data_IF_207994517178
#
_entry.id   IF_207994517178
#
_cell.length_a   1.000
_cell.length_b   1.000
_cell.length_c   1.000
_cell.angle_alpha   90.00
_cell.angle_beta   90.00
_cell.angle_gamma   90.00
#
_symmetry.space_group_name_H-M   'P 1'
#
loop_
_entity.id
_entity.type
_entity.pdbx_description
1 polymer ?
#
# COMPACT_ATOMS: atom_id res chain seq x y z
N UNK A 1 -13.64 11.51 14.53
CA UNK A 1 -12.41 11.94 14.72
C UNK A 1 -11.49 11.19 13.42
N UNK A 2 -11.03 12.64 12.42
CA UNK A 2 -10.03 12.34 11.86
C UNK A 2 -8.86 11.37 11.72
N UNK A 3 -8.33 10.90 13.32
CA UNK A 3 -7.18 10.35 13.23
C UNK A 3 -7.67 8.84 13.66
N UNK A 4 -8.56 8.43 13.84
CA UNK A 4 -8.96 6.98 13.85
C UNK A 4 -9.43 6.06 12.41
N UNK A 5 -9.83 7.10 11.20
CA UNK A 5 -10.07 6.63 9.89
C UNK A 5 -8.45 6.26 9.16
N UNK A 6 -7.90 6.57 9.87
CA UNK A 6 -6.31 6.70 8.91
C UNK A 6 -5.81 5.54 9.72
N UNK A 7 -6.16 5.09 10.45
CA UNK A 7 -5.52 3.88 11.35
C UNK A 7 -5.61 2.46 10.37
N UNK A 8 -4.38 2.03 10.12
CA UNK A 8 -5.09 0.96 9.47
C UNK A 8 -5.48 -0.73 9.97
N UNK A 9 -5.27 -0.75 11.57
CA UNK A 9 -5.75 -1.69 12.35
C UNK A 9 -7.34 -1.56 12.78
N UNK A 10 -8.03 -0.55 12.29
CA UNK A 10 -9.77 -0.73 12.33
C UNK A 10 -10.05 -0.89 10.88
N UNK A 11 -9.13 -1.12 9.82
CA UNK A 11 -9.11 -1.30 8.25
C UNK A 11 -9.82 -2.71 8.19
N UNK A 12 -9.87 -3.73 7.19
CA UNK A 12 -10.02 -4.90 6.57
C UNK A 12 -10.91 -5.05 6.09
N UNK A 13 -10.68 -6.06 4.87
CA UNK A 13 -12.09 -6.82 3.84
C UNK A 13 -12.46 -5.78 2.97
N UNK A 14 -11.51 -4.54 2.78
CA UNK A 14 -12.07 -3.49 2.18
C UNK A 14 -11.91 -3.65 0.33
N UNK A 15 -11.00 -5.08 0.32
CA UNK A 15 -10.94 -5.44 -1.44
C UNK A 15 -12.33 -6.00 -1.82
N UNK A 16 -13.59 -6.32 -1.11
CA UNK A 16 -14.63 -6.34 -1.81
C UNK A 16 -15.17 -5.21 -2.41
N UNK A 17 -15.23 -4.23 -1.52
CA UNK A 17 -16.02 -2.77 -1.35
C UNK A 17 -15.39 -2.05 -2.87
N UNK A 18 -14.12 -2.11 -2.56
CA UNK A 18 -13.07 -0.96 -3.15
C UNK A 18 -11.68 -2.08 -3.79
N UNK A 19 -12.59 -2.65 -5.38
CA UNK A 19 -12.33 -3.23 -6.44
C UNK A 19 -10.39 -3.05 -7.09
N UNK A 20 -10.79 -2.26 -7.63
CA UNK A 20 -9.95 -1.15 -8.39
C UNK A 20 -9.13 -0.76 -7.49
N UNK A 21 -9.51 0.06 -6.42
CA UNK A 21 -8.15 0.62 -5.22
C UNK A 21 -7.35 -0.61 -5.24
N UNK A 22 -7.91 -1.79 -4.56
CA UNK A 22 -7.40 -2.59 -4.49
C UNK A 22 -6.40 -3.52 -5.00
N UNK A 23 -6.75 -3.31 -6.24
CA UNK A 23 -6.06 -4.22 -7.43
C UNK A 23 -5.10 -3.85 -7.82
N UNK A 24 -4.71 -2.20 -8.02
CA UNK A 24 -3.80 -1.54 -8.67
C UNK A 24 -3.17 -1.18 -7.34
N UNK A 25 -3.14 -1.23 -6.00
CA UNK A 25 -2.10 -0.98 -5.00
C UNK A 25 -1.77 -2.39 -4.74
N UNK A 26 -2.13 -3.51 -5.17
CA UNK A 26 -1.45 -4.85 -4.80
C UNK A 26 -0.54 -4.83 -6.00
N UNK A 27 -0.60 -4.68 -7.04
CA UNK A 27 0.04 -3.87 -8.16
C UNK A 27 1.20 -3.11 -7.95
N UNK A 28 1.49 -1.93 -7.24
CA UNK A 28 2.43 -1.52 -6.83
C UNK A 28 3.09 -1.69 -5.69
N UNK A 29 2.66 -3.00 -4.63
CA UNK A 29 3.18 -3.38 -3.72
C UNK A 29 4.02 -4.58 -4.05
N UNK A 30 3.40 -5.24 -5.60
CA UNK A 30 4.45 -6.71 -5.90
C UNK A 30 5.49 -5.72 -6.86
N UNK A 31 5.44 -4.51 -7.16
CA UNK A 31 6.39 -4.00 -8.15
C UNK A 31 7.75 -3.35 -7.33
N UNK A 32 7.26 -2.58 -6.12
CA UNK A 32 8.13 -2.24 -5.35
C UNK A 32 8.70 -3.12 -4.28
N UNK A 33 7.89 -4.00 -3.89
CA UNK A 33 8.69 -5.28 -3.54
C UNK A 33 9.81 -6.14 -3.91
N UNK A 34 9.59 -5.95 -5.60
CA UNK A 34 10.98 -6.08 -6.33
C UNK A 34 10.36 -8.22 -7.01
N UNK A 35 8.91 -8.47 -7.04
CA UNK A 35 8.63 -9.44 -7.11
C UNK A 35 8.67 -9.34 -8.72
N UNK A 36 9.01 -10.51 -9.54
CA UNK A 36 9.42 -11.00 -10.76
C UNK A 36 7.23 -10.91 -11.67
N UNK A 37 7.51 -10.49 -12.43
CA UNK A 37 8.31 -9.74 -14.05
C UNK A 37 7.95 -8.41 -13.65
N UNK A 38 7.12 -7.85 -12.58
CA UNK A 38 7.48 -6.34 -12.50
C UNK A 38 8.62 -4.99 -12.74
N UNK A 39 8.47 -4.20 -13.16
CA UNK A 39 9.92 -2.98 -13.36
C UNK A 39 10.89 -2.89 -12.01
N UNK A 40 10.02 -2.74 -10.87
CA UNK A 40 11.06 -3.12 -9.98
C UNK A 40 11.76 -3.62 -9.22
N UNK A 41 11.84 -4.98 -9.78
CA UNK A 41 12.70 -6.37 -9.91
C UNK A 41 13.90 -6.27 -10.18
N UNK A 42 13.85 -5.82 -11.70
CA UNK A 42 15.09 -5.48 -12.66
C UNK A 42 16.07 -4.45 -12.11
N UNK A 43 15.67 -3.42 -11.72
CA UNK A 43 16.21 -2.39 -11.82
C UNK A 43 16.64 -2.61 -10.02
N UNK A 44 16.08 -3.22 -9.11
CA UNK A 44 16.61 -4.15 -7.77
C UNK A 44 17.68 -4.34 -7.86
N UNK A 45 17.22 -5.16 -8.90
CA UNK A 45 18.64 -6.70 -8.73
C UNK A 45 19.83 -6.37 -9.64
N UNK A 46 19.28 -5.31 -10.46
CA UNK A 46 21.12 -4.50 -11.23
C UNK A 46 21.69 -3.68 -10.41
N UNK A 47 20.93 -3.05 -9.15
CA UNK A 47 21.70 -2.18 -8.34
C UNK A 47 22.43 -3.07 -7.11
N UNK A 48 21.47 -4.18 -6.54
CA UNK A 48 22.03 -5.17 -5.59
C UNK A 48 23.18 -5.87 -6.35
N UNK A 49 23.38 -6.15 -7.68
CA UNK A 49 24.30 -7.40 -8.19
C UNK A 49 25.57 -5.85 -8.16
N UNK A 50 25.22 -4.81 -8.90
CA UNK A 50 26.72 -4.33 -8.62
C UNK A 50 26.95 -3.56 -7.43
N UNK A 51 26.45 -3.49 -6.59
CA UNK A 51 26.42 -3.54 -4.91
C UNK A 51 27.44 -4.74 -4.78
N UNK A 52 26.96 -5.80 -5.02
CA UNK A 52 27.61 -6.94 -4.42
C UNK A 52 29.36 -7.52 -5.13
N UNK A 53 29.66 -6.44 -6.05
CA UNK A 53 30.81 -6.87 -6.52
C UNK A 53 31.76 -5.93 -6.06
N UNK A 54 31.25 -4.73 -6.11
CA UNK A 54 31.76 -3.16 -5.79
C UNK A 54 32.12 -3.07 -3.84
N UNK A 55 30.71 -3.60 -3.76
CA UNK A 55 30.78 -3.26 -2.30
C UNK A 55 29.73 -4.14 -0.86
N UNK A 56 30.29 -5.05 -0.79
CA UNK A 56 29.41 -6.01 -0.32
C UNK A 56 28.63 -5.67 0.96
N UNK A 57 29.52 -4.94 1.91
CA UNK A 57 28.85 -4.02 3.02
C UNK A 57 27.24 -3.21 2.79
N UNK A 58 27.20 -2.72 1.58
CA UNK A 58 26.03 -2.15 0.86
C UNK A 58 25.18 -2.44 0.16
N UNK A 59 25.64 -4.01 -0.42
CA UNK A 59 24.76 -5.12 -0.73
C UNK A 59 24.13 -5.66 0.30
N UNK A 60 25.27 -5.97 1.25
CA UNK A 60 23.94 -6.49 2.88
C UNK A 60 23.00 -5.94 2.93
N UNK A 61 22.95 -4.45 3.71
CA UNK A 61 22.06 -3.46 4.19
C UNK A 61 21.11 -2.98 2.95
N UNK A 62 21.48 -2.95 1.64
CA UNK A 62 20.24 -3.39 0.40
C UNK A 62 19.28 -4.62 0.34
N UNK A 63 19.90 -5.16 0.81
CA UNK A 63 19.52 -6.87 0.52
C UNK A 63 18.60 -7.01 1.99
N UNK A 64 18.84 -6.38 3.08
CA UNK A 64 18.01 -6.44 4.26
C UNK A 64 17.07 -5.58 4.05
N UNK A 65 17.13 -3.90 3.51
CA UNK A 65 16.15 -3.19 3.50
C UNK A 65 15.41 -3.95 1.91
N UNK A 66 15.51 -4.41 1.03
CA UNK A 66 14.86 -4.76 -0.02
C UNK A 66 13.73 -6.25 1.22
N UNK A 67 14.05 -6.71 1.89
CA UNK A 67 13.39 -7.87 2.63
C UNK A 67 12.21 -7.06 3.56
N UNK A 68 12.74 -5.53 3.94
CA UNK A 68 12.00 -5.07 5.44
C UNK A 68 10.68 -4.45 4.12
N UNK A 69 11.19 -3.74 3.16
CA UNK A 69 10.15 -2.88 2.20
C UNK A 69 9.09 -4.02 1.50
N UNK A 70 9.53 -5.33 1.35
CA UNK A 70 8.39 -6.61 1.42
C UNK A 70 7.50 -6.61 2.33
N UNK A 71 8.21 -6.58 3.66
CA UNK A 71 7.02 -7.12 4.59
C UNK A 71 6.25 -5.91 4.73
N UNK A 72 6.88 -4.58 4.84
CA UNK A 72 6.00 -3.39 5.76
C UNK A 72 4.82 -2.93 4.35
N UNK A 73 5.15 -3.29 2.77
CA UNK A 73 4.15 -3.49 1.82
C UNK A 73 3.00 -3.93 2.33
N UNK A 74 3.37 -5.72 1.79
CA UNK A 74 2.63 -6.65 2.20
C UNK A 74 1.28 -6.53 3.63
N UNK A 75 2.41 -6.02 4.78
CA UNK A 75 1.69 -6.09 5.81
C UNK A 75 0.40 -4.85 5.83
N UNK A 76 1.24 -3.32 5.28
CA UNK A 76 0.21 -2.42 5.17
C UNK A 76 -1.35 -3.16 3.60
N UNK A 77 -0.82 -4.19 2.96
CA UNK A 77 -1.85 -4.53 2.09
C UNK A 77 -3.15 -5.48 3.15
N UNK A 78 -2.23 -6.54 3.54
CA UNK A 78 -2.82 -7.45 4.59
C UNK A 78 -4.13 -6.85 5.41
N UNK A 79 -3.51 -5.39 6.19
CA UNK A 79 -4.12 -4.91 7.21
C UNK A 79 -5.60 -4.24 6.79
N UNK A 80 -5.23 -3.58 5.49
CA UNK A 80 -6.16 -2.81 4.55
C UNK A 80 -7.24 -3.74 3.98
N UNK A 81 -6.72 -4.36 3.19
CA UNK A 81 -7.84 -5.13 1.95
C UNK A 81 -8.01 -6.25 2.44
N UNK A 82 -7.20 -7.37 3.45
CA UNK A 82 -7.75 -8.90 3.25
C UNK A 82 -8.58 -8.77 4.62
N UNK A 83 -9.19 -9.74 5.33
CA UNK A 83 -9.91 -10.13 6.53
C UNK A 83 -11.02 -10.13 6.51
N UNK A 84 -11.33 -9.11 7.49
CA UNK A 84 -12.87 -9.08 8.00
C UNK A 84 -12.50 -7.55 8.30
N UNK A 85 -13.72 -6.67 8.06
CA UNK A 85 -13.67 -4.57 8.72
C UNK A 85 -14.00 -5.23 9.66
N UNK A 86 -12.67 -4.04 10.57
CA UNK A 86 -13.06 -3.77 12.26
C UNK A 86 -13.04 -2.57 12.44
N UNK A 87 -13.28 -1.81 11.48
CA UNK A 87 -14.15 -0.19 11.88
C UNK A 87 -15.36 -0.34 12.97
N UNK A 88 -15.78 -1.29 13.20
CA UNK A 88 -17.21 -1.26 14.06
C UNK A 88 -16.72 -1.73 15.37
N UNK A 89 -15.86 -2.49 15.68
CA UNK A 89 -14.91 -2.65 17.13
C UNK A 89 -14.74 -1.13 17.92
N UNK A 90 -15.93 -1.53 18.94
CA UNK A 90 -15.83 -0.54 19.94
C UNK A 90 -15.12 -0.36 20.66
N UNK A 91 -14.64 -1.72 21.19
CA UNK A 91 -13.27 -1.70 22.33
C UNK A 91 -11.92 -1.94 21.65
N UNK A 92 -11.84 -1.69 20.35
CA UNK A 92 -10.81 -1.83 19.65
C UNK A 92 -10.37 -0.53 19.46
N UNK A 93 -11.26 0.49 19.22
CA UNK A 93 -10.93 1.71 18.70
C UNK A 93 -11.02 2.40 20.33
N UNK A 94 -11.88 2.01 21.52
CA UNK A 94 -11.35 2.55 22.75
C UNK A 94 -10.20 2.58 23.38
N UNK A 95 -9.24 1.30 22.78
CA UNK A 95 -8.16 1.01 23.14
C UNK A 95 -7.29 1.68 22.44
N UNK A 96 -7.33 1.97 21.11
CA UNK A 96 -6.46 3.28 20.28
C UNK A 96 -6.63 4.50 20.48
N UNK A 97 -7.77 4.48 21.38
CA UNK A 97 -7.69 6.11 21.78
C UNK A 97 -7.17 6.38 23.38
N UNK A 98 -7.75 5.59 23.96
CA UNK A 98 -6.20 5.69 24.82
C UNK A 98 -5.07 5.33 24.87
N UNK A 99 -4.52 4.58 23.97
CA UNK A 99 -3.25 4.53 23.93
C UNK A 99 -2.50 5.43 23.08
N UNK A 100 -3.77 6.26 22.03
CA UNK A 100 -2.88 7.37 21.15
C UNK A 100 -3.05 8.65 22.56
N UNK A 101 -3.85 8.70 23.95
CA UNK A 101 -3.41 9.78 24.86
C UNK A 101 -4.75 10.63 24.57
N UNK A 102 -5.79 10.57 23.42
CA UNK A 102 -6.78 11.41 22.84
C UNK A 102 -7.76 10.62 24.46
N UNK A 103 -8.19 11.82 24.85
CA UNK A 103 -10.02 11.43 25.96
C UNK A 103 -10.90 11.45 25.18
N UNK A 104 -11.80 11.06 25.34
CA UNK A 104 -13.19 10.98 25.07
C UNK A 104 -13.61 12.31 25.44
N UNK A 105 -13.95 13.27 25.03
CA UNK A 105 -15.07 14.21 25.29
C UNK A 105 -16.35 13.41 25.46
N UNK A 106 -17.07 13.22 25.98
CA UNK A 106 -18.24 12.46 26.76
C UNK A 106 -19.08 13.73 26.09
N UNK A 107 -19.65 14.07 25.02
CA UNK A 107 -20.67 14.92 25.14
C UNK A 107 -22.19 14.37 25.55
N UNK A 108 -22.31 13.66 26.59
CA UNK A 108 -23.42 13.77 27.59
C UNK A 108 -23.58 14.83 27.72
N UNK A 109 -24.39 15.66 27.28
CA UNK A 109 -25.06 16.95 27.77
C UNK A 109 -26.19 16.26 28.85
N UNK A 110 -25.61 16.48 30.07
CA UNK A 110 -27.02 16.04 31.21
C UNK A 110 -27.63 17.61 30.96
N UNK A 111 -28.57 17.13 30.54
CA UNK A 111 -29.99 18.38 30.42
C UNK A 111 -30.64 18.29 31.79
N UNK A 112 -30.23 18.30 32.88
CA UNK A 112 -30.96 18.26 33.86
C UNK A 112 -30.98 19.97 34.82
N UNK A 113 -31.71 20.66 33.44
CA UNK A 113 -32.84 21.83 34.72
C UNK A 113 -33.48 22.13 33.34
N UNK A 114 -35.00 22.55 34.37
CA UNK A 114 -36.23 22.55 34.09
C UNK A 114 -36.83 23.58 33.21
N UNK A 115 -38.22 23.99 33.25
CA UNK A 115 -38.48 24.48 31.95
C UNK A 115 -39.20 25.83 32.09
N UNK A 116 -39.14 26.80 30.30
CA UNK A 116 -40.00 27.58 30.45
C UNK A 116 -39.90 27.50 28.97
N UNK A 117 -41.50 28.03 28.93
CA UNK A 117 -41.99 27.89 27.51
C UNK A 117 -42.01 29.00 26.00
N UNK A 118 -41.50 28.55 25.45
CA UNK A 118 -40.59 29.53 24.38
C UNK A 118 -41.53 28.22 22.73
N UNK A 119 -43.47 29.20 22.42
CA UNK A 119 -43.76 28.77 21.49
C UNK A 119 -43.02 29.26 20.28
N UNK A 120 -42.45 28.69 19.87
CA UNK A 120 -42.22 28.80 18.15
C UNK A 120 -42.25 27.93 16.99
N UNK A 121 -43.81 28.12 17.06
CA UNK A 121 -44.31 27.83 15.48
C UNK A 121 -43.46 28.21 14.17
N UNK A 122 -42.86 27.52 13.65
CA UNK A 122 -42.02 28.15 12.37
C UNK A 122 -40.49 27.79 12.34
N UNK A 123 -40.01 26.72 12.29
CA UNK A 123 -38.66 26.00 11.52
C UNK A 123 -38.33 25.03 11.21
N UNK A 124 -38.42 24.88 10.10
CA UNK A 124 -38.43 23.27 9.04
C UNK A 124 -37.61 22.68 9.75
N UNK A 125 -37.90 21.57 9.11
CA UNK A 125 -37.75 20.21 9.44
C UNK A 125 -36.66 19.90 8.32
N UNK A 126 -35.16 20.20 9.13
CA UNK A 126 -34.00 19.47 8.74
C UNK A 126 -33.22 18.91 9.42
N UNK A 127 -33.42 18.62 10.72
CA UNK A 127 -32.93 17.47 11.59
C UNK A 127 -31.85 16.31 10.73
N UNK A 128 -31.02 16.73 10.52
CA UNK A 128 -30.17 15.91 9.78
C UNK A 128 -29.42 15.45 11.23
N UNK A 129 -29.89 14.28 11.79
CA UNK A 129 -28.97 13.27 12.89
C UNK A 129 -27.56 13.15 12.77
N UNK A 130 -26.99 13.61 13.71
CA UNK A 130 -25.28 13.45 13.40
C UNK A 130 -24.96 12.17 13.96
N UNK A 131 -26.15 11.38 13.57
CA UNK A 131 -25.79 9.57 14.32
C UNK A 131 -25.53 9.20 12.42
N UNK A 132 -25.92 9.78 11.21
CA UNK A 132 -25.54 9.40 9.94
C UNK A 132 -24.38 9.66 9.38
N UNK A 133 -23.27 10.18 9.80
CA UNK A 133 -22.09 10.58 9.69
C UNK A 133 -20.38 9.13 9.80
N UNK A 134 -21.48 8.33 10.79
CA UNK A 134 -20.37 7.15 11.38
C UNK A 134 -20.47 6.01 10.27
N UNK A 135 -21.75 5.68 9.61
CA UNK A 135 -22.45 5.10 8.81
C UNK A 135 -21.85 4.79 7.04
N UNK A 136 -21.06 5.84 6.61
CA UNK A 136 -20.49 5.77 5.41
C UNK A 136 -20.64 4.84 4.86
N UNK A 137 -21.31 3.87 3.99
CA UNK A 137 -21.23 3.24 3.26
C UNK A 137 -19.87 3.02 2.56
N UNK A 138 -18.67 2.23 2.62
CA UNK A 138 -17.66 2.01 2.46
C UNK A 138 -17.64 1.82 1.01
N UNK A 139 -17.51 2.48 0.11
CA UNK A 139 -17.30 2.21 -1.55
C UNK A 139 -16.12 2.83 -2.52
N UNK A 140 -16.25 2.31 -3.77
CA UNK A 140 -15.14 2.68 -4.79
C UNK A 140 -14.83 4.53 -4.64
N UNK A 141 -14.43 4.45 -4.53
CA UNK A 141 -13.37 5.70 -4.97
C UNK A 141 -13.69 6.23 -6.16
N UNK A 142 -14.41 8.01 -6.67
CA UNK A 142 -15.14 8.38 -7.87
C UNK A 142 -14.11 8.31 -8.68
N UNK A 143 -14.23 7.95 -10.07
CA UNK A 143 -13.83 7.53 -11.31
C UNK A 143 -12.49 8.92 -11.54
N UNK A 144 -12.48 10.06 -11.21
CA UNK A 144 -11.28 11.05 -10.77
C UNK A 144 -10.30 10.70 -9.93
N UNK A 145 -9.95 9.87 -9.15
CA UNK A 145 -9.06 9.10 -8.13
C UNK A 145 -8.74 7.54 -8.64
N UNK A 146 -9.59 6.77 -9.46
CA UNK A 146 -9.25 5.55 -9.73
C UNK A 146 -8.43 5.77 -11.14
N UNK A 147 -9.02 6.78 -11.69
CA UNK A 147 -8.29 6.73 -13.51
C UNK A 147 -6.96 6.32 -12.67
N UNK A 148 -6.06 7.57 -12.64
CA UNK A 148 -4.88 7.96 -12.19
C UNK A 148 -4.16 6.33 -11.70
N UNK A 149 -4.51 5.98 -10.91
CA UNK A 149 -3.99 4.32 -10.15
C UNK A 149 -4.20 3.79 -11.13
N UNK A 150 -5.33 3.10 -11.61
CA UNK A 150 -5.36 2.59 -13.32
C UNK A 150 -4.02 2.87 -14.31
N UNK A 151 -4.47 4.08 -14.64
CA UNK A 151 -3.45 4.38 -15.77
C UNK A 151 -2.00 4.12 -15.18
N UNK A 152 -1.47 4.14 -14.21
CA UNK A 152 -0.18 4.15 -13.11
C UNK A 152 0.05 2.44 -13.38
N UNK A 153 -0.76 1.30 -12.84
CA UNK A 153 -0.70 0.53 -12.74
C UNK A 153 -0.02 -0.82 -13.88
N UNK A 154 -0.82 0.25 -15.30
CA UNK A 154 -0.13 -0.90 -16.76
C UNK A 154 0.72 -0.45 -17.06
N UNK A 155 1.75 0.78 -17.04
CA UNK A 155 2.85 0.76 -17.06
C UNK A 155 3.51 0.18 -16.49
N UNK A 156 3.47 0.17 -15.30
CA UNK A 156 4.26 -0.96 -13.87
C UNK A 156 4.52 -1.90 -14.75
N UNK A 157 3.62 -2.75 -15.13
CA UNK A 157 3.41 -4.04 -15.46
C UNK A 157 3.98 -4.11 -16.88
N UNK A 158 3.71 -3.49 -17.61
CA UNK A 158 4.82 -3.80 -19.50
C UNK A 158 6.05 -2.73 -19.07
N UNK A 159 6.24 -1.95 -18.64
CA UNK A 159 7.72 -1.64 -18.06
C UNK A 159 8.86 -2.89 -17.92
N UNK A 160 8.29 -3.79 -16.39
CA UNK A 160 8.61 -4.79 -16.28
C UNK A 160 9.02 -5.85 -17.51
N UNK A 161 8.06 -5.85 -18.68
CA UNK A 161 8.88 -6.91 -19.72
C UNK A 161 9.67 -5.96 -20.88
N UNK A 162 9.67 -5.01 -20.66
CA UNK A 162 10.29 -3.88 -21.43
C UNK A 162 12.20 -4.09 -21.07
N UNK A 163 12.24 -4.62 -19.79
CA UNK A 163 13.31 -4.21 -18.73
C UNK A 163 14.64 -5.48 -18.67
N UNK A 164 14.12 -6.68 -18.94
CA UNK A 164 14.34 -7.74 -19.58
C UNK A 164 15.85 -7.54 -19.85
N UNK A 165 16.93 -8.10 -19.36
CA UNK A 165 17.91 -7.95 -18.84
C UNK A 165 19.10 -8.68 -20.40
N UNK A 166 18.49 -9.67 -21.02
CA UNK A 166 19.05 -10.17 -22.45
C UNK A 166 17.93 -9.70 -23.82
N UNK A 167 17.41 -8.70 -23.34
CA UNK A 167 16.66 -7.87 -24.51
C UNK A 167 16.05 -6.64 -24.01
N UNK A 168 16.25 -5.85 -23.26
CA UNK A 168 16.72 -4.23 -22.46
C UNK A 168 15.97 -3.40 -23.81
N UNK A 169 14.68 -3.44 -24.21
CA UNK A 169 14.46 -2.48 -24.89
C UNK A 169 14.54 -0.73 -24.63
N UNK A 170 14.22 -0.64 -23.38
CA UNK A 170 14.73 0.62 -22.68
C UNK A 170 16.23 0.94 -22.70
N UNK A 171 17.39 0.68 -22.48
CA UNK A 171 18.89 0.56 -22.52
C UNK A 171 18.78 1.02 -24.37
N UNK A 172 18.45 0.01 -25.72
CA UNK A 172 18.22 0.38 -26.59
C UNK A 172 17.93 1.27 -27.07
N UNK A 173 16.66 1.66 -26.70
CA UNK A 173 16.31 3.56 -26.93
C UNK A 173 17.00 4.75 -26.45
N UNK A 174 17.84 4.51 -25.52
CA UNK A 174 18.63 5.22 -24.96
C UNK A 174 19.98 5.39 -25.22
N UNK A 175 20.17 4.16 -25.56
CA UNK A 175 21.81 4.00 -25.66
C UNK A 175 21.70 2.63 -26.50
N UNK A 176 22.18 2.77 -27.73
CA UNK A 176 21.92 1.49 -28.77
C UNK A 176 23.22 0.79 -28.43
N UNK A 177 24.63 1.07 -28.11
CA UNK A 177 25.83 0.27 -28.60
C UNK A 177 25.83 0.11 -26.94
N UNK A 178 25.69 0.83 -25.60
CA UNK A 178 25.78 0.09 -24.87
C UNK A 178 24.65 -1.10 -24.40
N UNK A 179 23.57 -1.45 -25.15
CA UNK A 179 22.48 -2.20 -25.25
C UNK A 179 22.86 -3.75 -25.63
N UNK A 180 24.46 -3.28 -26.65
CA UNK A 180 25.13 -4.77 -27.30
C UNK A 180 25.66 -5.03 -26.57
N UNK A 181 26.94 -4.08 -26.10
CA UNK A 181 27.61 -4.77 -24.53
C UNK A 181 26.88 -5.52 -23.53
N UNK A 182 26.08 -4.74 -23.14
CA UNK A 182 25.42 -5.18 -21.84
C UNK A 182 24.49 -6.47 -21.89
N UNK A 183 24.08 -6.48 -23.29
CA UNK A 183 23.69 -8.11 -23.58
C UNK A 183 24.52 -9.32 -24.23
N UNK A 184 25.61 -8.74 -24.57
CA UNK A 184 27.02 -9.44 -24.75
C UNK A 184 27.68 -9.81 -23.12
N UNK A 185 27.54 -9.53 -22.82
CA UNK A 185 28.56 -9.75 -21.13
C UNK A 185 26.96 -10.22 -19.99
N UNK A 186 25.90 -10.53 -20.24
CA UNK A 186 25.24 -11.05 -19.78
C UNK A 186 25.30 -12.32 -19.45
N UNK A 187 25.42 -12.63 -18.04
CA UNK A 187 25.66 -14.45 -17.45
C UNK A 187 24.74 -14.47 -16.77
N UNK A 188 24.06 -15.47 -17.47
CA UNK A 188 23.17 -16.25 -16.58
C UNK A 188 23.82 -17.00 -15.22
N UNK A 189 24.51 -17.52 -15.12
CA UNK A 189 24.94 -18.00 -13.87
C UNK A 189 25.40 -17.16 -13.24
N UNK A 190 25.73 -15.82 -13.60
CA UNK A 190 26.06 -14.95 -12.29
C UNK A 190 24.50 -14.39 -11.75
N UNK A 191 23.79 -14.27 -12.46
CA UNK A 191 22.48 -13.53 -12.41
C UNK A 191 21.49 -14.34 -11.63
N UNK A 192 21.37 -15.88 -11.85
CA UNK A 192 20.49 -16.66 -11.66
C UNK A 192 20.39 -16.77 -10.00
N UNK A 193 21.72 -16.91 -9.39
CA UNK A 193 21.44 -16.12 -7.60
C UNK A 193 21.37 -15.32 -7.19
N UNK A 194 21.51 -14.51 -7.52
CA UNK A 194 21.10 -13.10 -7.11
C UNK A 194 19.76 -12.81 -6.95
N UNK A 195 18.97 -12.96 -8.09
CA UNK A 195 17.63 -13.37 -8.21
C UNK A 195 16.66 -13.78 -7.71
N UNK A 196 17.23 -15.07 -7.34
CA UNK A 196 16.73 -16.11 -6.30
C UNK A 196 16.80 -15.43 -5.28
N UNK A 197 17.80 -14.95 -4.88
CA UNK A 197 18.09 -14.68 -3.59
C UNK A 197 17.48 -13.67 -3.48
N UNK A 198 16.90 -12.37 -4.01
CA UNK A 198 16.22 -11.44 -4.17
C UNK A 198 15.01 -12.01 -3.89
N UNK A 199 14.16 -12.75 -4.71
CA UNK A 199 12.80 -13.25 -4.44
C UNK A 199 12.70 -13.96 -3.15
N UNK A 200 13.52 -14.73 -2.42
CA UNK A 200 13.48 -15.88 -1.54
C UNK A 200 13.61 -14.44 -0.25
N UNK A 201 14.19 -13.27 -0.17
CA UNK A 201 14.02 -12.29 0.86
C UNK A 201 12.52 -11.90 0.89
N UNK A 202 12.13 -11.24 -0.60
CA UNK A 202 10.94 -11.05 -0.87
C UNK A 202 9.47 -11.58 -0.43
N UNK A 203 10.06 -12.97 -0.24
CA UNK A 203 8.89 -14.30 -0.37
C UNK A 203 8.72 -14.08 1.50
N UNK A 204 9.99 -14.21 2.08
CA UNK A 204 10.43 -14.82 3.67
C UNK A 204 9.40 -13.62 4.04
N UNK A 205 9.87 -12.04 3.48
CA UNK A 205 8.85 -10.63 3.84
C UNK A 205 8.00 -11.00 4.13
N UNK A 206 7.01 -11.00 2.96
CA UNK A 206 5.68 -11.35 2.41
C UNK A 206 4.78 -12.12 3.67
N UNK A 207 5.56 -13.58 3.39
CA UNK A 207 4.84 -15.06 4.35
C UNK A 207 5.25 -14.29 5.89
N UNK A 208 5.89 -13.58 6.67
CA UNK A 208 5.76 -12.94 7.95
C UNK A 208 4.86 -11.31 8.04
N UNK A 209 4.59 -11.15 7.26
CA UNK A 209 3.77 -10.03 7.14
C UNK A 209 2.09 -10.68 6.51
N UNK A 210 1.78 -11.75 6.64
CA UNK A 210 0.74 -12.88 6.46
C UNK A 210 0.61 -13.01 7.76
#
# INVERSE_FOLDING_TARGET
QPVLAQDMRLMGGLRKKMPFTSTTFLIGCIAISGIPPLAGFWSKDEILGNAFVSFPAFWFIGFMTAGMTAFYMFRLYFLTFEGDFRGNDEQLKATLISAAGLKFEDDSHDSADSPEDVDISGFDQHGESHEEVLHGEVHESPWSMTFPLVFLAFPSVIIGFMGLPWDSKFIKLLNPEEAITLAQEFDLQEFLPLAFASVAIASTGITIAY
#
